data_IF_905977174276
#
_entry.id   IF_905977174276
#
_cell.length_a   1.000
_cell.length_b   1.000
_cell.length_c   1.000
_cell.angle_alpha   90.00
_cell.angle_beta   90.00
_cell.angle_gamma   90.00
#
_symmetry.space_group_name_H-M   'P 1'
#
loop_
_entity.id
_entity.type
_entity.pdbx_description
1 polymer ?
#
# COMPACT_ATOMS: atom_id res chain seq x y z
N UNK A 1 -20.29 -34.53 -13.76
CA UNK A 1 -19.31 -33.98 -13.75
C UNK A 1 -19.41 -32.44 -13.45
N UNK A 2 -19.61 -32.27 -12.21
CA UNK A 2 -20.00 -30.69 -11.92
C UNK A 2 -18.60 -29.75 -11.70
N UNK A 3 -18.30 -29.12 -12.68
CA UNK A 3 -17.04 -28.01 -12.46
C UNK A 3 -17.95 -27.38 -11.65
N UNK A 4 -16.52 -27.51 -10.41
CA UNK A 4 -16.80 -26.72 -9.58
C UNK A 4 -15.53 -25.39 -9.61
N UNK A 5 -16.48 -24.36 -10.18
CA UNK A 5 -15.97 -23.16 -10.02
C UNK A 5 -15.48 -22.30 -8.93
N UNK A 6 -14.45 -22.69 -8.62
CA UNK A 6 -13.53 -21.93 -7.38
C UNK A 6 -13.89 -20.89 -7.39
N UNK A 7 -14.68 -19.69 -7.07
CA UNK A 7 -14.75 -18.23 -7.33
C UNK A 7 -13.92 -17.86 -6.31
N UNK A 8 -12.68 -17.76 -6.96
CA UNK A 8 -11.86 -16.99 -6.16
C UNK A 8 -12.01 -15.54 -5.33
N UNK A 9 -12.52 -15.47 -4.22
CA UNK A 9 -13.09 -14.18 -3.77
C UNK A 9 -11.57 -13.70 -3.63
N UNK A 10 -11.31 -12.49 -4.02
CA UNK A 10 -10.21 -11.77 -3.51
C UNK A 10 -10.49 -11.29 -2.25
N UNK A 11 -9.29 -11.46 -1.44
CA UNK A 11 -9.24 -10.88 -0.08
C UNK A 11 -9.81 -9.52 0.01
N UNK A 12 -10.20 -8.54 -0.24
CA UNK A 12 -10.45 -7.06 -0.02
C UNK A 12 -8.84 -6.90 1.08
N UNK A 13 -8.47 -6.08 1.19
CA UNK A 13 -7.50 -5.50 2.57
C UNK A 13 -8.87 -4.02 3.08
N UNK A 14 -8.43 -3.94 4.06
CA UNK A 14 -9.00 -2.87 4.56
C UNK A 14 -8.07 -1.71 5.82
N UNK A 15 -7.41 -0.90 5.08
CA UNK A 15 -6.70 -0.26 6.76
C UNK A 15 -7.27 1.43 7.37
N UNK A 16 -7.96 0.97 8.38
CA UNK A 16 -8.47 1.75 9.18
C UNK A 16 -7.52 2.77 10.10
N UNK A 17 -7.63 3.81 10.29
CA UNK A 17 -6.89 4.67 10.96
C UNK A 17 -7.16 4.41 12.37
N UNK A 18 -5.63 4.13 13.23
CA UNK A 18 -6.02 4.16 14.87
C UNK A 18 -6.18 5.74 15.15
N UNK A 19 -7.31 5.63 16.00
CA UNK A 19 -7.01 7.32 16.87
C UNK A 19 -5.94 6.69 18.04
N UNK A 20 -5.33 7.79 18.06
CA UNK A 20 -4.17 7.58 19.57
C UNK A 20 -4.68 8.61 20.05
N UNK A 21 -5.42 8.29 21.26
CA UNK A 21 -5.94 9.67 22.22
C UNK A 21 -4.29 9.51 23.15
N UNK A 22 -3.97 11.23 22.57
CA UNK A 22 -2.27 11.81 23.33
C UNK A 22 -2.19 12.82 22.20
N UNK A 23 -0.93 13.54 22.66
CA UNK A 23 -0.28 14.64 22.06
C UNK A 23 1.18 14.20 21.15
N UNK A 24 1.03 13.21 20.83
CA UNK A 24 1.70 12.57 19.81
C UNK A 24 0.81 12.17 18.60
N UNK A 25 0.48 12.67 17.26
CA UNK A 25 0.15 12.34 15.83
C UNK A 25 0.84 10.69 15.49
N UNK A 26 0.49 9.46 15.88
CA UNK A 26 0.71 8.32 15.36
C UNK A 26 0.01 7.65 14.50
N UNK A 27 0.40 8.32 13.30
CA UNK A 27 -0.03 7.73 12.29
C UNK A 27 -0.61 6.33 12.03
N UNK A 28 -1.05 5.73 12.85
CA UNK A 28 -1.01 3.82 12.71
C UNK A 28 -1.75 3.41 11.97
N UNK A 29 -2.04 2.45 11.29
CA UNK A 29 -3.44 1.78 10.58
C UNK A 29 -3.28 0.27 10.99
N UNK A 30 -4.36 -0.05 11.47
CA UNK A 30 -4.91 -1.23 11.60
C UNK A 30 -5.21 -1.96 10.25
N UNK A 31 -4.63 -2.74 9.85
CA UNK A 31 -4.79 -3.51 7.73
C UNK A 31 -5.84 -4.95 8.68
N UNK A 32 -7.09 -4.95 8.31
CA UNK A 32 -8.22 -6.31 7.86
C UNK A 32 -8.06 -6.77 6.81
N UNK A 33 -8.30 -8.16 6.71
CA UNK A 33 -8.47 -8.63 5.96
C UNK A 33 -9.99 -9.91 6.19
N UNK A 34 -10.97 -9.87 5.66
CA UNK A 34 -12.05 -10.83 5.96
C UNK A 34 -12.77 -10.43 7.50
N UNK A 35 -12.38 -8.88 7.75
CA UNK A 35 -12.98 -8.46 9.73
C UNK A 35 -11.94 -9.38 10.32
N UNK A 36 -10.38 -9.49 9.75
CA UNK A 36 -9.35 -10.31 10.43
C UNK A 36 -7.89 -9.41 10.72
N UNK A 37 -7.84 -8.74 11.76
CA UNK A 37 -6.33 -8.13 11.53
C UNK A 37 -5.32 -9.07 11.33
N UNK A 38 -4.67 -8.49 10.02
CA UNK A 38 -3.45 -9.15 9.42
C UNK A 38 -2.10 -8.66 9.70
N UNK A 39 -2.57 -6.94 9.76
CA UNK A 39 -1.35 -6.26 10.60
C UNK A 39 -0.89 -5.20 10.88
N UNK A 40 -0.82 -4.03 11.09
CA UNK A 40 -0.13 -2.58 11.37
C UNK A 40 0.98 -1.57 10.28
N UNK A 41 0.09 -1.04 9.99
CA UNK A 41 0.96 0.23 9.53
C UNK A 41 1.82 1.46 10.23
N UNK A 42 2.89 1.51 10.30
CA UNK A 42 3.29 2.84 11.65
C UNK A 42 3.96 4.02 9.91
N UNK A 43 3.24 4.68 9.70
CA UNK A 43 3.62 5.89 8.81
C UNK A 43 4.47 6.71 9.45
N UNK A 44 4.88 6.75 10.04
CA UNK A 44 5.63 7.64 11.30
C UNK A 44 6.97 7.50 11.16
N UNK A 45 7.10 5.77 11.49
CA UNK A 45 8.31 4.80 11.58
C UNK A 45 8.78 4.64 10.37
N UNK A 46 7.51 4.83 9.02
CA UNK A 46 8.11 4.15 7.70
C UNK A 46 8.53 2.73 8.64
N UNK A 47 7.66 1.99 8.70
CA UNK A 47 7.26 0.21 9.48
C UNK A 47 6.01 -0.16 9.16
N UNK A 48 5.75 -1.64 9.12
CA UNK A 48 4.80 -2.08 8.93
C UNK A 48 4.98 -3.40 9.88
N UNK A 49 3.84 -4.16 10.35
CA UNK A 49 3.83 -5.10 10.95
C UNK A 49 2.78 -6.20 10.17
N UNK A 50 2.91 -7.29 9.96
CA UNK A 50 2.53 -8.14 9.02
C UNK A 50 2.99 -9.96 10.17
N UNK A 51 2.05 -10.34 10.49
CA UNK A 51 2.03 -11.42 11.07
C UNK A 51 3.53 -11.67 12.12
N UNK A 52 2.94 -10.89 13.15
CA UNK A 52 4.32 -10.46 13.63
C UNK A 52 5.72 -10.64 13.80
N UNK A 53 5.65 -9.99 12.33
CA UNK A 53 7.13 -9.92 11.55
C UNK A 53 6.81 -8.35 11.32
N UNK A 54 8.46 -7.71 11.42
CA UNK A 54 8.09 -6.19 11.00
C UNK A 54 9.31 -6.08 10.01
N UNK A 55 8.65 -5.15 9.15
CA UNK A 55 8.96 -4.52 7.82
C UNK A 55 9.41 -3.11 7.76
N UNK A 56 10.10 -2.57 7.09
CA UNK A 56 10.88 -1.15 7.52
C UNK A 56 10.94 -0.67 5.56
N UNK A 57 10.83 0.58 5.62
CA UNK A 57 10.39 1.11 4.40
C UNK A 57 11.45 2.28 4.18
N UNK A 58 12.78 1.83 3.75
CA UNK A 58 13.93 2.74 3.55
C UNK A 58 13.64 3.82 2.03
N UNK A 59 13.28 5.59 2.83
CA UNK A 59 13.21 6.37 1.42
C UNK A 59 14.81 6.82 1.31
N UNK A 60 14.88 7.29 -0.16
CA UNK A 60 16.62 7.53 -0.21
C UNK A 60 15.96 8.48 -2.24
N UNK A 61 16.75 9.44 -2.34
CA UNK A 61 16.63 10.36 -3.03
C UNK A 61 15.89 11.77 -2.91
N UNK A 62 16.01 12.75 -3.54
CA UNK A 62 15.24 13.85 -3.43
C UNK A 62 14.38 13.91 -4.70
N UNK A 63 14.90 14.19 -5.62
CA UNK A 63 13.77 14.30 -7.29
C UNK A 63 12.75 12.85 -7.88
N UNK A 64 14.10 11.89 -7.47
CA UNK A 64 13.00 10.91 -8.58
C UNK A 64 13.28 9.96 -6.70
N UNK A 65 12.22 9.96 -5.54
CA UNK A 65 12.57 8.98 -4.73
C UNK A 65 12.42 7.40 -4.70
N UNK A 66 12.80 6.99 -4.20
CA UNK A 66 13.40 5.28 -4.09
C UNK A 66 13.00 4.86 -2.72
N UNK A 67 12.15 4.21 -2.88
CA UNK A 67 11.38 3.35 -1.66
C UNK A 67 11.81 1.74 -1.52
N UNK A 68 12.36 1.29 -0.84
CA UNK A 68 13.28 -0.09 -0.22
C UNK A 68 12.59 -0.78 0.77
N UNK A 69 11.51 -1.88 0.26
CA UNK A 69 10.86 -2.66 1.87
C UNK A 69 12.22 -3.95 2.27
N UNK A 70 12.11 -4.19 3.20
CA UNK A 70 13.42 -4.78 3.87
C UNK A 70 12.74 -5.69 4.86
N UNK A 71 12.83 -6.61 5.38
CA UNK A 71 12.85 -7.53 6.79
C UNK A 71 13.98 -7.93 6.82
N UNK A 72 14.60 -7.34 8.21
CA UNK A 72 15.72 -7.99 8.65
C UNK A 72 17.33 -7.95 8.07
N UNK A 73 16.80 -6.70 7.23
CA UNK A 73 17.89 -5.55 6.68
C UNK A 73 18.25 -6.42 4.86
N UNK A 74 16.99 -7.39 4.63
CA UNK A 74 17.33 -8.09 3.54
C UNK A 74 15.96 -7.33 2.31
N UNK A 75 16.54 -6.68 1.18
CA UNK A 75 15.57 -6.24 0.03
C UNK A 75 14.64 -7.53 -0.26
N UNK A 76 13.55 -6.56 -0.47
CA UNK A 76 12.12 -7.37 -0.81
C UNK A 76 12.06 -7.38 -1.95
N UNK A 77 11.35 -5.78 -2.27
CA UNK A 77 11.22 -4.99 -3.42
C UNK A 77 12.02 -3.90 -3.14
N UNK A 78 11.52 -2.84 -4.56
CA UNK A 78 12.26 -1.18 -5.07
C UNK A 78 10.55 -0.47 -5.74
N UNK A 79 10.24 0.53 -4.64
CA UNK A 79 9.32 1.22 -5.60
C UNK A 79 10.68 2.50 -5.86
N UNK A 80 9.75 3.07 -7.43
CA UNK A 80 10.46 4.04 -7.80
C UNK A 80 9.46 5.06 -8.01
N UNK A 81 9.47 6.39 -7.27
CA UNK A 81 8.22 7.28 -7.66
C UNK A 81 8.88 8.21 -8.64
N UNK A 82 8.62 8.36 -10.02
CA UNK A 82 8.59 9.59 -10.94
C UNK A 82 8.10 10.94 -10.90
N UNK A 83 9.35 11.77 -10.82
CA UNK A 83 9.66 13.04 -10.45
C UNK A 83 7.98 13.58 -10.71
N UNK A 84 7.75 14.57 -9.91
CA UNK A 84 6.52 15.75 -10.23
C UNK A 84 5.52 14.81 -9.99
N UNK A 85 5.39 13.11 -9.90
CA UNK A 85 4.52 12.82 -10.41
C UNK A 85 3.72 11.41 -9.68
N UNK A 86 2.23 11.27 -9.23
CA UNK A 86 1.48 10.49 -8.68
C UNK A 86 1.88 8.89 -9.17
N UNK A 87 3.01 8.46 -9.49
CA UNK A 87 3.14 7.68 -10.16
C UNK A 87 4.85 6.26 -9.74
N UNK A 88 4.86 5.12 -9.88
CA UNK A 88 5.45 4.37 -8.44
C UNK A 88 5.96 3.29 -9.93
N UNK A 89 7.22 3.32 -10.45
CA UNK A 89 7.45 1.68 -10.98
C UNK A 89 8.02 0.61 -9.87
N UNK A 90 7.37 -0.15 -10.03
CA UNK A 90 7.79 -1.61 -9.04
C UNK A 90 8.48 -2.53 -9.54
N UNK A 91 9.55 -2.99 -9.34
CA UNK A 91 10.19 -4.24 -9.31
C UNK A 91 10.30 -5.32 -8.37
N UNK A 92 9.50 -5.77 -7.85
CA UNK A 92 9.29 -7.30 -7.33
C UNK A 92 9.10 -8.77 -8.73
N UNK A 93 10.15 -9.80 -7.98
CA UNK A 93 10.21 -11.04 -8.27
C UNK A 93 9.89 -11.00 -9.92
N UNK A 94 11.16 -10.00 -10.56
CA UNK A 94 11.34 -10.36 -12.09
C UNK A 94 10.37 -9.67 -12.39
N UNK A 95 9.40 -8.90 -12.55
CA UNK A 95 8.52 -8.07 -13.06
C UNK A 95 8.21 -6.81 -12.40
N UNK A 96 8.03 -6.48 -13.80
CA UNK A 96 8.01 -4.78 -13.34
C UNK A 96 5.94 -4.36 -13.24
N UNK A 97 5.73 -3.61 -12.38
CA UNK A 97 4.48 -3.07 -11.87
C UNK A 97 4.62 -1.87 -11.99
N UNK A 98 3.27 -1.03 -12.41
CA UNK A 98 3.35 0.35 -12.59
C UNK A 98 1.79 0.79 -11.44
N UNK A 99 2.30 1.40 -10.34
CA UNK A 99 1.22 2.34 -9.14
C UNK A 99 1.31 3.39 -9.43
N UNK A 100 -0.02 3.88 -10.06
CA UNK A 100 -0.14 4.91 -10.23
C UNK A 100 -1.61 5.74 -9.75
N UNK A 101 -1.89 7.06 -9.24
CA UNK A 101 -2.98 7.83 -9.60
C UNK A 101 -4.15 7.34 -10.76
N UNK A 102 -5.21 7.06 -10.34
CA UNK A 102 -6.20 6.84 -11.84
C UNK A 102 -7.48 8.11 -11.75
N UNK A 103 -7.12 8.48 -10.56
CA UNK A 103 -8.12 9.86 -10.50
C UNK A 103 -7.48 11.12 -10.22
N UNK A 104 -8.31 12.26 -10.59
CA UNK A 104 -7.28 13.57 -10.51
C UNK A 104 -6.94 14.16 -9.35
N UNK A 105 -7.76 13.48 -8.37
CA UNK A 105 -7.32 14.05 -6.66
C UNK A 105 -6.53 12.84 -5.90
N UNK A 106 -6.09 11.99 -6.74
CA UNK A 106 -5.00 10.70 -6.19
C UNK A 106 -5.62 10.44 -4.82
N UNK A 107 -7.25 9.79 -5.35
CA UNK A 107 -7.59 9.22 -3.96
C UNK A 107 -7.92 7.83 -4.78
N UNK A 108 -7.70 7.63 -5.38
CA UNK A 108 -7.59 6.06 -6.04
C UNK A 108 -6.64 5.41 -6.89
N UNK A 109 -5.71 4.54 -6.46
CA UNK A 109 -4.35 4.50 -6.97
C UNK A 109 -4.52 2.82 -7.84
N UNK A 110 -4.02 2.88 -9.05
CA UNK A 110 -4.76 1.40 -10.03
C UNK A 110 -3.18 0.65 -10.31
N UNK A 111 -2.84 -0.66 -9.86
CA UNK A 111 -1.97 -1.14 -9.94
C UNK A 111 -1.97 -2.17 -11.04
N UNK A 112 -0.97 -1.95 -12.16
CA UNK A 112 -0.77 -2.42 -13.30
C UNK A 112 0.07 -2.98 -13.88
N UNK A 113 0.13 -4.71 -14.56
CA UNK A 113 0.87 -5.09 -15.09
C UNK A 113 0.62 -4.84 -16.49
N UNK A 114 1.53 -4.38 -17.00
CA UNK A 114 1.90 -4.25 -18.67
C UNK A 114 0.56 -3.91 -19.41
N UNK A 115 0.43 -2.40 -18.22
CA UNK A 115 -0.56 -1.47 -18.46
C UNK A 115 -2.02 -2.40 -18.49
N UNK A 116 -2.33 -3.29 -18.29
CA UNK A 116 -3.06 -3.86 -18.02
C UNK A 116 -3.41 -3.95 -16.11
N UNK A 117 -5.19 -3.33 -15.33
CA UNK A 117 -4.91 -2.95 -14.04
C UNK A 117 -5.49 -4.62 -13.67
N UNK A 118 -4.85 -4.76 -12.56
CA UNK A 118 -4.95 -5.96 -11.64
C UNK A 118 -5.22 -5.39 -10.66
N UNK A 119 -5.35 -4.30 -10.10
CA UNK A 119 -5.78 -3.73 -8.99
C UNK A 119 -6.14 -2.34 -8.48
N UNK A 120 -6.59 -2.44 -7.32
CA UNK A 120 -6.73 -1.06 -6.75
C UNK A 120 -6.74 -0.73 -5.11
N UNK A 121 -6.16 1.05 -4.78
CA UNK A 121 -6.05 1.40 -3.53
C UNK A 121 -6.69 2.33 -3.72
N UNK A 122 -7.76 2.42 -2.53
CA UNK A 122 -8.48 3.98 -2.53
C UNK A 122 -8.96 4.24 -1.23
N UNK A 123 -9.07 5.33 -1.35
CA UNK A 123 -9.89 6.30 0.01
C UNK A 123 -11.01 6.34 -0.32
N UNK A 124 -11.78 6.14 1.07
CA UNK A 124 -13.44 6.52 1.26
C UNK A 124 -13.27 7.88 1.43
N UNK A 125 -14.55 8.24 1.10
CA UNK A 125 -15.29 9.57 1.37
C UNK A 125 -15.08 9.51 2.85
N UNK A 126 -14.73 11.20 3.64
CA UNK A 126 -14.76 12.37 2.60
C UNK A 126 -13.18 12.01 2.85
N UNK A 127 -12.58 12.98 1.75
CA UNK A 127 -11.12 13.15 1.41
C UNK A 127 -10.08 13.77 2.71
N UNK A 128 -10.68 13.99 3.37
CA UNK A 128 -10.35 14.93 4.77
C UNK A 128 -10.00 13.87 6.07
N UNK A 129 -10.54 12.46 6.05
CA UNK A 129 -10.37 11.30 6.62
C UNK A 129 -9.55 10.17 6.05
N UNK A 130 -8.18 10.24 6.53
CA UNK A 130 -7.88 9.06 6.25
C UNK A 130 -8.19 7.62 6.81
N UNK A 131 -9.61 7.75 7.08
CA UNK A 131 -10.42 6.54 8.24
C UNK A 131 -10.11 5.28 7.82
N UNK A 132 -10.68 5.40 6.20
CA UNK A 132 -10.34 4.09 5.47
C UNK A 132 -10.31 3.97 4.25
N UNK A 133 -9.38 3.17 3.83
CA UNK A 133 -8.38 2.47 2.51
C UNK A 133 -9.04 1.45 2.94
N UNK A 134 -9.33 0.92 1.27
CA UNK A 134 -9.73 -0.27 0.86
C UNK A 134 -8.56 -0.68 -0.55
N UNK A 135 -7.82 -1.94 0.01
CA UNK A 135 -7.54 -2.47 -1.03
C UNK A 135 -8.02 -3.66 -1.52
N UNK A 136 -7.94 -3.18 -3.48
CA UNK A 136 -8.39 -4.59 -3.82
C UNK A 136 -6.97 -5.39 -4.75
N UNK A 137 -6.52 -5.92 -4.27
CA UNK A 137 -4.90 -6.25 -4.75
C UNK A 137 -5.06 -7.87 -5.55
N UNK A 138 -3.90 -8.12 -6.33
CA UNK A 138 -4.01 -9.46 -6.81
C UNK A 138 -3.87 -10.57 -5.71
N UNK A 139 -4.61 -11.69 -5.29
CA UNK A 139 -4.33 -12.56 -4.67
C UNK A 139 -2.91 -13.04 -4.90
N UNK A 140 -1.94 -13.35 -5.93
CA UNK A 140 -0.66 -13.98 -6.40
C UNK A 140 0.47 -12.64 -5.54
N UNK A 141 0.31 -11.57 -5.14
CA UNK A 141 1.01 -10.52 -4.73
C UNK A 141 1.11 -11.04 -3.02
N UNK A 142 2.16 -11.37 -2.78
CA UNK A 142 2.96 -11.70 -1.38
C UNK A 142 1.70 -10.31 -0.81
N UNK A 143 1.51 -10.68 0.56
CA UNK A 143 1.04 -10.00 1.85
C UNK A 143 1.73 -8.57 2.21
N UNK A 144 3.22 -8.58 2.33
CA UNK A 144 4.10 -7.69 2.55
C UNK A 144 4.27 -6.63 1.48
N UNK A 145 4.10 -7.65 -0.31
CA UNK A 145 3.77 -6.46 -1.18
C UNK A 145 3.06 -5.37 -1.00
N UNK A 146 1.90 -5.95 -0.78
CA UNK A 146 0.47 -5.71 -0.41
C UNK A 146 0.13 -4.36 0.39
N UNK A 147 0.70 -4.65 1.65
CA UNK A 147 1.11 -3.72 2.35
C UNK A 147 2.21 -2.63 2.18
N UNK A 148 3.21 -3.06 1.73
CA UNK A 148 3.85 -2.03 1.15
C UNK A 148 3.15 -0.98 0.18
N UNK A 149 2.03 -1.08 -0.97
CA UNK A 149 1.68 -0.52 -1.85
C UNK A 149 0.68 0.17 -1.24
N UNK A 150 -0.31 0.02 0.24
CA UNK A 150 -0.96 0.79 0.65
C UNK A 150 0.27 1.68 1.59
N UNK A 151 1.12 0.93 1.88
CA UNK A 151 2.06 2.65 2.79
C UNK A 151 2.26 3.32 1.78
N UNK A 152 2.28 3.02 0.60
CA UNK A 152 2.93 4.00 -0.40
C UNK A 152 1.92 4.87 -0.82
N UNK A 153 0.38 4.40 -0.47
CA UNK A 153 -0.56 5.04 -0.92
C UNK A 153 -0.92 6.25 0.41
N UNK A 154 -1.07 5.72 1.38
CA UNK A 154 -0.96 6.33 2.75
C UNK A 154 0.04 7.45 2.88
N UNK A 155 1.27 7.28 2.42
CA UNK A 155 2.52 8.52 2.23
C UNK A 155 2.03 9.33 1.27
N UNK A 156 1.36 9.19 0.01
CA UNK A 156 0.73 9.88 -1.02
C UNK A 156 -0.08 10.76 -0.04
N UNK A 157 -1.33 10.08 0.15
CA UNK A 157 -2.09 11.02 1.23
C UNK A 157 -1.64 12.37 1.80
N UNK A 158 -0.82 11.63 2.80
CA UNK A 158 -0.08 12.30 4.17
C UNK A 158 0.70 13.38 3.92
N UNK A 159 1.37 13.10 2.45
CA UNK A 159 2.28 14.47 1.90
C UNK A 159 1.89 15.68 1.86
N UNK A 160 2.79 16.54 2.59
CA UNK A 160 2.20 18.01 2.32
C UNK A 160 2.17 18.54 1.41
N UNK A 161 0.82 19.26 0.53
CA UNK A 161 0.97 19.27 -0.50
C UNK A 161 2.18 20.46 -0.75
N UNK A 162 2.87 20.38 -1.27
CA UNK A 162 4.06 21.50 -2.28
C UNK A 162 3.24 22.36 -3.12
#
# INVERSE_FOLDING_TARGET
MGLIYLLHVRAMLNANKISSHGFRKDDRFEVTACATVVGTINDNDSTFELDKQCFSITRSGVFAPRFDLKSGGVLIATARQKPFRNYYTLAFDGKDWTFKAVVLLATQFGLFENDTQRGSVSAGPPLHSLKDITADLPDELPREIQMFLISLFVRQLTAPAN
#
